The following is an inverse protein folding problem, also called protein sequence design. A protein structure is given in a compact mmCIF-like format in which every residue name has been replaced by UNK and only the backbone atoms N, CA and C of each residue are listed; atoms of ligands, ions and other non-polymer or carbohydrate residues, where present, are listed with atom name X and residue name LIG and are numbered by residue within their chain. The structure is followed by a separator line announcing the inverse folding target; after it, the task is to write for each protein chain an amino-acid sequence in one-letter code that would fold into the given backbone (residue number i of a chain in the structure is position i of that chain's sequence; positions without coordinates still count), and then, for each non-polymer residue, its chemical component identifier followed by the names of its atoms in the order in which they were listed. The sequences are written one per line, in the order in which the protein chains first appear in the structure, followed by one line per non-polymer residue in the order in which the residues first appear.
data_IF_963758812236
#
_entry.id   IF_963758812236
#
_cell.length_a   1.000
_cell.length_b   1.000
_cell.length_c   1.000
_cell.angle_alpha   90.00
_cell.angle_beta   90.00
_cell.angle_gamma   90.00
#
_symmetry.space_group_name_H-M   'P 1'
#
loop_
_entity.id
_entity.type
_entity.pdbx_description
1 polymer ?
#
# COMPACT_ATOMS: atom_id res chain seq x y z
N UNK A 1 -14.46 29.79 1.37
CA UNK A 1 -14.44 28.94 0.24
C UNK A 1 -14.53 26.85 0.79
N UNK A 2 -15.65 27.06 0.65
CA UNK A 2 -15.59 25.38 1.44
C UNK A 2 -15.80 24.35 0.35
N UNK A 3 -14.75 23.78 -0.57
CA UNK A 3 -15.64 22.98 -1.94
C UNK A 3 -16.08 21.53 -0.87
N UNK A 4 -17.17 21.26 -1.65
CA UNK A 4 -18.08 19.61 -1.14
C UNK A 4 -17.00 18.86 -1.77
N UNK A 5 -16.09 18.17 -1.08
CA UNK A 5 -15.80 16.62 -2.00
C UNK A 5 -16.94 16.00 -2.04
N UNK A 6 -17.04 15.89 -3.22
CA UNK A 6 -17.89 15.05 -4.19
C UNK A 6 -17.17 13.41 -4.00
N UNK A 7 -17.23 12.88 -3.03
CA UNK A 7 -17.30 11.76 -2.68
C UNK A 7 -17.65 10.56 -3.37
N UNK A 8 -17.01 10.16 -4.51
CA UNK A 8 -17.68 9.43 -6.23
C UNK A 8 -17.86 8.08 -5.22
N UNK A 9 -19.32 7.80 -5.10
CA UNK A 9 -19.88 6.54 -4.47
C UNK A 9 -20.36 5.91 -5.70
N UNK A 10 -19.00 4.84 -5.66
CA UNK A 10 -19.34 3.80 -7.12
C UNK A 10 -20.49 3.00 -6.87
N UNK A 11 -20.97 2.59 -5.77
CA UNK A 11 -22.55 2.04 -4.90
C UNK A 11 -23.54 2.92 -5.60
N UNK A 12 -24.03 4.32 -5.96
CA UNK A 12 -24.96 4.63 -6.40
C UNK A 12 -24.87 4.95 -7.77
N UNK A 13 -23.89 4.99 -8.39
CA UNK A 13 -23.45 4.57 -10.14
C UNK A 13 -24.55 3.18 -10.23
N UNK A 14 -23.94 2.19 -9.72
CA UNK A 14 -24.58 0.38 -9.81
C UNK A 14 -26.05 0.50 -9.53
N UNK A 15 -26.86 1.02 -8.54
CA UNK A 15 -27.95 1.48 -8.23
C UNK A 15 -28.84 1.94 -9.20
N UNK A 16 -28.35 2.90 -10.07
CA UNK A 16 -29.03 3.61 -11.36
C UNK A 16 -28.94 3.37 -12.76
N UNK A 17 -28.48 2.21 -12.74
CA UNK A 17 -27.56 1.12 -14.06
C UNK A 17 -28.65 0.26 -14.20
N UNK A 18 -29.04 -0.13 -15.52
CA UNK A 18 -29.84 -1.24 -15.78
C UNK A 18 -29.07 -1.98 -15.76
N UNK A 19 -28.90 -3.98 -16.04
CA UNK A 19 -28.64 -4.90 -16.20
C UNK A 19 -27.20 -5.03 -17.41
N UNK A 20 -27.96 -4.16 -18.65
CA UNK A 20 -27.16 -4.28 -19.98
C UNK A 20 -25.66 -3.60 -19.49
N UNK A 21 -25.92 -1.71 -19.44
CA UNK A 21 -25.35 -0.82 -18.91
C UNK A 21 -24.62 -1.21 -17.32
N UNK A 22 -24.96 -1.96 -16.93
CA UNK A 22 -23.49 -2.77 -15.45
C UNK A 22 -22.72 -3.27 -16.41
N UNK A 23 -23.12 -4.04 -17.44
CA UNK A 23 -22.05 -5.20 -17.99
C UNK A 23 -21.10 -4.32 -18.80
N UNK A 24 -21.51 -3.47 -20.25
CA UNK A 24 -20.86 -2.92 -20.84
C UNK A 24 -19.89 -1.85 -19.34
N UNK A 25 -20.18 -1.06 -18.90
CA UNK A 25 -19.57 -0.21 -17.65
C UNK A 25 -18.20 -1.75 -17.44
N UNK A 26 -18.53 -2.65 -16.38
CA UNK A 26 -17.92 -3.41 -16.02
C UNK A 26 -16.65 -3.95 -17.18
N UNK A 27 -17.38 -4.05 -18.27
CA UNK A 27 -16.38 -4.21 -19.62
C UNK A 27 -15.36 -3.01 -19.95
N UNK A 28 -15.85 -1.83 -19.98
CA UNK A 28 -14.94 -0.74 -20.16
C UNK A 28 -13.96 -1.05 -19.04
N UNK A 29 -14.39 -1.09 -17.70
CA UNK A 29 -13.14 -1.10 -16.55
C UNK A 29 -12.63 -1.96 -16.65
N UNK A 30 -12.64 -3.30 -17.22
CA UNK A 30 -11.77 -3.64 -17.46
C UNK A 30 -10.70 -4.34 -18.43
N UNK A 31 -11.34 -3.31 -19.36
CA UNK A 31 -10.44 -3.54 -20.72
C UNK A 31 -10.00 -1.92 -20.73
N UNK A 32 -10.05 -1.12 -19.60
CA UNK A 32 -9.05 0.36 -18.65
C UNK A 32 -8.14 -0.29 -17.90
N UNK A 33 -8.45 -1.12 -17.07
CA UNK A 33 -7.60 -2.24 -16.23
C UNK A 33 -6.58 -3.08 -16.93
N UNK A 34 -6.88 -3.41 -18.10
CA UNK A 34 -5.98 -4.19 -18.88
C UNK A 34 -4.62 -3.00 -19.29
N UNK A 35 -5.45 -2.08 -20.44
CA UNK A 35 -4.44 -1.22 -20.89
C UNK A 35 -3.44 -0.45 -19.95
N UNK A 36 -4.20 -0.47 -18.74
CA UNK A 36 -3.07 0.13 -17.43
C UNK A 36 -1.94 -0.67 -17.13
N UNK A 37 -2.84 -1.92 -17.11
CA UNK A 37 -1.89 -2.86 -16.19
C UNK A 37 -0.55 -3.23 -17.64
N UNK A 38 -1.05 -3.13 -19.12
CA UNK A 38 0.00 -4.15 -19.96
C UNK A 38 0.75 -2.66 -20.43
N UNK A 39 0.18 -1.29 -20.09
CA UNK A 39 1.36 -0.43 -20.00
C UNK A 39 2.75 -0.69 -19.36
N UNK A 40 2.51 -1.33 -18.06
CA UNK A 40 3.09 -1.26 -17.01
C UNK A 40 4.24 -2.75 -16.94
N UNK A 41 3.49 -3.77 -17.42
CA UNK A 41 3.96 -4.89 -17.69
C UNK A 41 5.32 -5.42 -18.53
N UNK A 42 5.28 -4.39 -19.76
CA UNK A 42 6.35 -4.77 -20.74
C UNK A 42 8.02 -4.03 -20.65
N UNK A 43 7.69 -3.03 -20.11
CA UNK A 43 8.93 -1.77 -19.85
C UNK A 43 10.09 -2.44 -19.54
N UNK A 44 10.36 -3.61 -19.16
CA UNK A 44 11.39 -3.88 -18.63
C UNK A 44 11.81 -5.01 -19.65
N UNK A 45 10.96 -5.65 -21.18
CA UNK A 45 11.32 -6.23 -21.92
C UNK A 45 11.86 -5.30 -23.46
N UNK A 46 11.96 -3.76 -23.12
CA UNK A 46 12.14 -2.63 -24.20
C UNK A 46 13.78 -2.30 -23.43
N UNK A 47 14.02 -2.60 -22.67
CA UNK A 47 15.32 -2.12 -21.79
C UNK A 47 16.11 -2.53 -22.73
N UNK A 48 17.50 -2.37 -22.83
CA UNK A 48 18.73 -2.64 -23.36
C UNK A 48 19.20 -3.42 -22.21
N UNK A 49 19.55 -4.98 -22.74
CA UNK A 49 20.63 -6.33 -21.68
C UNK A 49 21.41 -5.36 -20.41
N UNK A 50 22.00 -4.25 -20.89
CA UNK A 50 22.76 -3.62 -19.70
C UNK A 50 21.66 -2.78 -18.67
N UNK A 51 20.61 -2.42 -19.28
CA UNK A 51 19.71 -1.51 -18.19
C UNK A 51 19.27 -2.40 -17.70
N UNK A 52 18.78 -3.59 -18.18
CA UNK A 52 17.99 -4.70 -17.95
C UNK A 52 18.61 -5.22 -16.46
N UNK A 53 19.94 -5.56 -16.67
CA UNK A 53 21.03 -6.50 -15.76
C UNK A 53 20.91 -5.50 -14.55
N UNK A 54 20.91 -4.25 -14.47
CA UNK A 54 21.20 -3.33 -13.38
C UNK A 54 20.06 -3.29 -13.02
N UNK A 55 18.45 -3.07 -13.35
CA UNK A 55 17.33 -3.29 -13.02
C UNK A 55 17.31 -4.87 -12.01
N UNK A 56 17.78 -5.88 -12.79
CA UNK A 56 17.63 -7.03 -11.96
C UNK A 56 18.26 -6.84 -10.36
N UNK A 57 19.37 -6.30 -10.73
CA UNK A 57 20.61 -5.97 -9.59
C UNK A 57 19.53 -5.02 -8.47
N UNK A 58 19.21 -4.02 -8.84
CA UNK A 58 18.16 -3.20 -7.86
C UNK A 58 17.17 -3.86 -7.08
N UNK A 59 16.63 -4.72 -8.14
CA UNK A 59 15.72 -5.41 -7.18
C UNK A 59 15.90 -6.47 -5.99
N UNK A 60 16.99 -7.03 -6.55
CA UNK A 60 17.86 -7.63 -4.84
C UNK A 60 17.85 -7.11 -3.99
N UNK A 61 18.38 -5.94 -4.40
CA UNK A 61 18.50 -5.00 -2.90
C UNK A 61 17.36 -4.20 -2.66
N UNK A 62 16.91 -3.98 -3.29
CA UNK A 62 15.05 -3.58 -2.66
C UNK A 62 14.31 -4.65 -2.16
N UNK A 63 14.73 -5.88 -2.35
CA UNK A 63 14.37 -7.18 -1.29
C UNK A 63 15.24 -7.14 -0.38
N UNK A 64 16.24 -7.07 -0.46
CA UNK A 64 17.27 -7.31 0.89
C UNK A 64 17.02 -5.98 2.06
N UNK A 65 16.43 -4.68 1.85
CA UNK A 65 16.03 -3.46 2.88
C UNK A 65 14.73 -4.06 3.10
N UNK A 66 13.83 -4.47 2.18
CA UNK A 66 12.63 -4.84 2.84
C UNK A 66 12.78 -5.75 4.11
N UNK A 67 13.26 -7.07 3.57
CA UNK A 67 13.33 -7.79 4.41
C UNK A 67 13.81 -7.29 5.92
N UNK A 68 15.17 -6.36 6.21
CA UNK A 68 15.76 -5.84 7.43
C UNK A 68 14.79 -4.68 7.78
N UNK A 69 13.76 -4.00 6.78
CA UNK A 69 13.08 -3.28 7.54
C UNK A 69 11.67 -3.62 8.25
N UNK A 70 11.26 -4.86 7.59
CA UNK A 70 10.84 -5.60 8.48
C UNK A 70 11.06 -6.10 9.58
N UNK A 71 12.84 -6.97 10.06
CA UNK A 71 13.14 -6.61 11.05
C UNK A 71 13.32 -5.66 12.21
N UNK A 72 13.66 -4.55 11.56
CA UNK A 72 13.76 -3.95 12.06
C UNK A 72 12.25 -3.22 12.88
N UNK A 73 10.98 -3.54 12.05
CA UNK A 73 10.06 -2.72 13.03
C UNK A 73 9.17 -3.81 13.74
N UNK A 74 9.40 -5.34 13.92
CA UNK A 74 9.52 -6.38 14.30
C UNK A 74 10.37 -6.13 15.87
N UNK A 75 11.65 -5.74 15.51
CA UNK A 75 12.68 -5.60 17.26
C UNK A 75 11.99 -4.34 17.66
N UNK A 76 11.88 -3.13 16.78
CA UNK A 76 11.28 -2.02 17.16
C UNK A 76 10.19 -2.07 17.87
N UNK A 77 8.80 -3.01 17.92
CA UNK A 77 7.46 -3.54 18.03
C UNK A 77 8.10 -4.32 19.54
N UNK A 78 8.85 -5.32 19.26
CA UNK A 78 9.41 -6.38 20.70
C UNK A 78 10.11 -5.24 21.75
N UNK A 79 10.97 -4.12 21.52
CA UNK A 79 11.72 -3.38 22.16
C UNK A 79 10.84 -2.33 23.17
N UNK A 80 9.58 -1.69 22.15
CA UNK A 80 8.50 -0.83 22.70
C UNK A 80 7.52 -1.07 23.53
N UNK A 81 7.17 -2.21 23.22
CA UNK A 81 6.29 -3.11 24.33
C UNK A 81 6.74 -3.57 26.07
N UNK A 82 8.01 -3.62 26.09
CA UNK A 82 8.29 -3.89 27.00
C UNK A 82 8.51 -2.38 27.76
N UNK A 83 8.91 -1.88 26.96
CA UNK A 83 9.39 0.25 27.90
C UNK A 83 8.45 0.41 27.99
N UNK A 84 6.87 0.78 27.56
CA UNK A 84 6.00 0.96 27.77
C UNK A 84 5.43 0.94 28.51
N UNK A 85 5.40 -0.01 29.25
CA UNK A 85 4.73 -1.29 30.04
C UNK A 85 5.53 -0.42 30.99
N UNK A 86 6.80 -0.51 31.61
CA UNK A 86 7.93 -0.18 32.37
C UNK A 86 7.82 1.06 32.88
N UNK A 87 7.26 1.62 32.00
CA UNK A 87 7.21 3.70 32.07
C UNK A 87 5.88 3.63 32.43
N UNK A 88 4.83 2.98 32.21
CA UNK A 88 3.43 3.30 32.86
C UNK A 88 3.54 2.38 34.19
N UNK A 89 3.87 1.34 34.46
CA UNK A 89 4.32 0.69 36.04
C UNK A 89 5.55 1.81 36.76
N UNK A 90 6.45 2.54 36.46
CA UNK A 90 7.08 3.79 36.65
C UNK A 90 6.06 4.98 37.20
N UNK A 91 5.35 5.59 36.23
CA UNK A 91 4.64 6.15 36.40
C UNK A 91 3.27 6.25 37.71
N UNK A 92 2.45 4.93 37.34
CA UNK A 92 1.50 4.44 38.41
C UNK A 92 2.22 4.17 40.27
N UNK A 93 3.36 3.78 40.09
CA UNK A 93 3.76 3.58 41.51
C UNK A 93 4.63 4.90 42.34
N UNK A 94 4.64 6.21 40.92
CA UNK A 94 4.76 7.40 41.40
C UNK A 94 3.92 8.14 42.34
N UNK A 95 2.81 7.76 41.34
CA UNK A 95 1.56 8.50 42.03
C UNK A 95 0.66 8.14 43.16
N UNK A 96 1.61 6.27 43.62
CA UNK A 96 0.81 5.25 44.79
C UNK A 96 1.62 6.16 45.99
N UNK A 97 2.53 5.98 45.61
CA UNK A 97 4.18 6.69 46.71
C UNK A 97 3.55 8.54 47.20
N UNK A 98 2.82 9.46 46.72
CA UNK A 98 2.78 10.68 46.73
C UNK A 98 1.32 10.36 47.12
#
# INVERSE_FOLDING_TARGET
MSNPKDNFNVADLSAALNAGDRADLVNVLKNQLQDLTGKHTNLLEHLSPNVRRRVEVLREIQSQHDDLEANFFLRREMLLKPNTKCCINLYILRDLIL
#
